data_IF_508129091519
#
_entry.id   IF_508129091519
#
_cell.length_a   1.000
_cell.length_b   1.000
_cell.length_c   1.000
_cell.angle_alpha   90.00
_cell.angle_beta   90.00
_cell.angle_gamma   90.00
#
_symmetry.space_group_name_H-M   'P 1'
#
loop_
_entity.id
_entity.type
_entity.pdbx_description
1 polymer ?
#
# COMPACT_ATOMS: atom_id res chain seq x y z
N UNK A 1 15.57 -1.43 -19.18
CA UNK A 1 14.35 -1.25 -19.79
C UNK A 1 13.97 -2.43 -19.90
N UNK A 2 12.88 -3.11 -19.06
CA UNK A 2 12.27 -4.47 -19.03
C UNK A 2 11.34 -4.21 -20.44
N UNK A 3 11.20 -5.53 -20.71
CA UNK A 3 9.66 -5.00 -21.71
C UNK A 3 8.52 -5.81 -20.29
N UNK A 4 8.92 -5.83 -19.57
CA UNK A 4 7.72 -6.36 -18.29
C UNK A 4 6.38 -5.82 -18.48
N UNK A 5 4.90 -6.53 -18.13
CA UNK A 5 4.00 -5.85 -18.19
C UNK A 5 3.80 -5.70 -16.73
N UNK A 6 3.01 -4.38 -15.93
CA UNK A 6 2.67 -4.49 -14.97
C UNK A 6 1.94 -3.46 -14.23
N UNK A 7 1.37 -4.81 -13.40
CA UNK A 7 -0.11 -4.14 -12.66
C UNK A 7 -0.27 -3.91 -11.29
N UNK A 8 -0.64 -2.53 -11.26
CA UNK A 8 -1.08 -2.38 -9.57
C UNK A 8 -2.23 -2.57 -9.76
N UNK A 9 -2.04 -3.09 -7.99
CA UNK A 9 -3.37 -3.71 -7.81
C UNK A 9 -3.77 -2.29 -6.58
N UNK A 10 -4.86 -2.18 -6.22
CA UNK A 10 -5.71 -1.84 -5.02
C UNK A 10 -7.03 -1.45 -4.93
N UNK A 11 -7.08 -1.87 -3.50
CA UNK A 11 -8.07 -2.54 -2.87
C UNK A 11 -8.83 -1.15 -2.25
N UNK A 12 -9.91 -0.82 -3.09
CA UNK A 12 -10.76 0.32 -2.69
C UNK A 12 -11.30 -0.18 -1.04
N UNK A 13 -11.56 0.81 -0.28
CA UNK A 13 -12.04 0.65 1.24
C UNK A 13 -12.87 1.74 1.31
N UNK A 14 -14.18 1.65 1.64
CA UNK A 14 -14.50 3.16 1.86
C UNK A 14 -14.50 3.47 3.34
N UNK A 15 -14.25 2.70 4.21
CA UNK A 15 -14.20 3.07 5.51
C UNK A 15 -13.37 4.38 5.66
N UNK A 16 -13.85 5.03 6.59
CA UNK A 16 -12.97 6.07 7.63
C UNK A 16 -12.03 6.84 6.06
N UNK A 17 -10.68 6.59 6.32
CA UNK A 17 -10.11 7.93 5.42
C UNK A 17 -9.63 7.28 4.37
N UNK A 18 -10.08 5.95 3.78
CA UNK A 18 -9.43 5.03 2.49
C UNK A 18 -10.56 5.74 1.30
N UNK A 19 -11.79 6.09 1.41
CA UNK A 19 -12.31 6.24 0.00
C UNK A 19 -11.47 7.19 -1.48
N UNK A 20 -10.38 7.57 -1.14
CA UNK A 20 -9.71 8.53 -1.72
C UNK A 20 -8.22 7.68 -2.09
N UNK A 21 -8.32 6.30 -1.92
CA UNK A 21 -7.07 5.64 -2.03
C UNK A 21 -7.04 5.24 -3.85
N UNK A 22 -8.53 4.84 -4.31
CA UNK A 22 -8.41 4.76 -6.25
C UNK A 22 -7.92 5.99 -6.53
N UNK A 23 -7.83 7.45 -5.97
CA UNK A 23 -7.77 8.48 -7.17
C UNK A 23 -6.56 8.59 -6.76
N UNK A 24 -5.62 8.25 -5.69
CA UNK A 24 -4.28 8.15 -6.23
C UNK A 24 -4.00 7.19 -6.16
N UNK A 25 -4.23 6.34 -5.92
CA UNK A 25 -3.72 4.80 -6.89
C UNK A 25 -3.95 5.07 -8.35
N UNK A 26 -4.61 6.07 -8.75
CA UNK A 26 -4.77 6.00 -10.45
C UNK A 26 -3.35 7.33 -10.66
N UNK A 27 -3.50 8.11 -9.82
CA UNK A 27 -2.56 9.49 -10.35
C UNK A 27 -1.07 8.90 -10.12
N UNK A 28 -1.16 8.16 -8.98
CA UNK A 28 0.73 7.29 -9.16
C UNK A 28 0.42 6.36 -10.53
N UNK A 29 -0.21 5.68 -11.01
CA UNK A 29 -0.49 4.55 -12.06
C UNK A 29 -0.14 5.72 -13.51
N UNK A 30 -0.95 7.09 -13.24
CA UNK A 30 -0.86 7.38 -14.17
C UNK A 30 0.44 8.55 -14.22
N UNK A 31 1.07 9.01 -12.99
CA UNK A 31 2.90 9.08 -13.07
C UNK A 31 3.24 8.18 -13.96
N UNK A 32 3.12 6.92 -13.83
CA UNK A 32 4.36 5.94 -13.90
C UNK A 32 4.17 5.89 -15.62
N UNK A 33 3.08 5.38 -15.84
CA UNK A 33 2.63 5.43 -17.35
C UNK A 33 3.02 6.64 -18.12
N UNK A 34 3.19 7.88 -17.96
CA UNK A 34 3.81 9.51 -18.67
C UNK A 34 5.22 8.76 -18.50
N UNK A 35 5.89 8.45 -17.62
CA UNK A 35 7.68 7.81 -17.67
C UNK A 35 7.99 6.37 -18.40
N UNK A 36 7.26 5.77 -18.26
CA UNK A 36 8.17 4.38 -18.76
C UNK A 36 7.20 3.98 -19.88
N UNK A 37 8.05 3.25 -21.00
CA UNK A 37 6.92 2.55 -21.91
C UNK A 37 6.44 1.31 -21.98
N UNK A 38 7.19 0.78 -20.35
CA UNK A 38 6.15 -0.86 -20.08
C UNK A 38 4.40 -0.59 -20.42
N UNK A 39 3.73 -1.79 -20.88
CA UNK A 39 1.88 -1.83 -20.18
C UNK A 39 2.10 -1.65 -18.36
N UNK A 40 1.37 -0.55 -18.14
CA UNK A 40 1.15 -0.62 -17.04
C UNK A 40 -0.42 -0.14 -16.81
N UNK A 41 -0.54 -1.00 -16.23
CA UNK A 41 -2.56 -1.23 -16.04
C UNK A 41 -2.93 -0.84 -14.63
N UNK A 42 -4.04 -0.20 -13.94
CA UNK A 42 -4.70 -0.08 -12.57
C UNK A 42 -5.68 -1.63 -12.75
N UNK A 43 -5.74 -1.74 -11.96
CA UNK A 43 -6.41 -3.14 -11.68
C UNK A 43 -7.58 -3.36 -10.19
N UNK A 44 -8.29 -2.61 -10.03
CA UNK A 44 -9.05 -2.25 -8.80
C UNK A 44 -9.88 -3.30 -8.36
N UNK A 45 -10.28 -3.42 -7.25
CA UNK A 45 -11.20 -4.31 -6.04
C UNK A 45 -11.48 -3.67 -5.13
N UNK A 46 -13.60 -3.70 -5.06
CA UNK A 46 -14.17 -3.09 -3.88
C UNK A 46 -14.16 -3.96 -2.44
N UNK A 47 -14.19 -3.42 -1.88
CA UNK A 47 -14.80 -3.88 -0.61
C UNK A 47 -16.13 -4.24 -0.17
N UNK A 48 -16.89 -4.87 -0.16
CA UNK A 48 -18.24 -4.16 0.56
C UNK A 48 -18.36 -3.80 1.96
N UNK A 49 -18.69 -3.04 2.58
CA UNK A 49 -18.57 -1.85 3.47
C UNK A 49 -18.88 -3.59 4.99
N UNK A 50 -19.45 -4.35 4.78
CA UNK A 50 -19.72 -4.96 5.63
C UNK A 50 -18.73 -5.62 5.89
N UNK A 51 -17.71 -5.78 5.21
CA UNK A 51 -16.26 -6.94 5.01
C UNK A 51 -14.82 -6.11 5.95
N UNK A 52 -15.32 -4.06 5.89
CA UNK A 52 -14.24 -3.60 5.78
C UNK A 52 -13.98 -3.61 7.75
N UNK A 53 -12.98 -3.22 7.83
CA UNK A 53 -12.42 -2.71 9.54
C UNK A 53 -13.06 -1.27 9.89
N UNK A 54 -13.64 -1.52 11.30
CA UNK A 54 -13.42 -2.08 12.10
C UNK A 54 -14.80 -3.08 12.41
N UNK A 55 -15.68 -3.32 11.19
CA UNK A 55 -16.58 -3.84 11.57
C UNK A 55 -16.46 -5.64 10.51
N UNK A 56 -15.18 -5.72 9.68
CA UNK A 56 -15.31 -6.68 9.88
C UNK A 56 -15.31 -8.16 10.36
N UNK A 57 -15.95 -8.90 10.27
CA UNK A 57 -16.35 -10.46 11.20
C UNK A 57 -14.45 -11.16 10.69
N UNK A 58 -14.07 -11.39 11.88
CA UNK A 58 -12.79 -12.42 12.48
C UNK A 58 -13.44 -13.82 11.50
N UNK A 59 -13.08 -14.17 10.32
CA UNK A 59 -13.33 -15.66 9.84
C UNK A 59 -12.24 -16.28 9.48
N UNK A 60 -12.24 -17.72 9.70
CA UNK A 60 -11.39 -18.70 10.01
C UNK A 60 -10.79 -18.87 8.41
N UNK A 61 -9.23 -19.07 8.59
CA UNK A 61 -8.94 -19.32 7.08
C UNK A 61 -8.87 -21.00 7.13
N UNK A 62 -7.66 -21.19 5.76
CA UNK A 62 -8.14 -22.53 5.64
C UNK A 62 -7.44 -23.45 6.74
N UNK A 63 -6.48 -22.62 7.48
CA UNK A 63 -5.67 -23.08 8.74
C UNK A 63 -5.94 -23.08 10.35
N UNK A 64 -7.30 -22.86 10.31
CA UNK A 64 -8.33 -22.06 11.39
C UNK A 64 -7.85 -20.74 11.77
N UNK A 65 -7.23 -20.08 11.36
CA UNK A 65 -6.48 -18.86 11.88
C UNK A 65 -7.63 -17.45 11.56
N UNK A 66 -8.28 -17.14 12.51
CA UNK A 66 -9.27 -16.11 12.46
C UNK A 66 -8.29 -14.81 11.30
N UNK A 67 -9.00 -14.26 10.42
CA UNK A 67 -8.41 -13.04 9.83
C UNK A 67 -9.55 -12.07 9.21
N UNK A 68 -9.86 -10.98 9.58
CA UNK A 68 -10.71 -9.99 9.02
C UNK A 68 -11.20 -10.70 7.51
N UNK A 69 -12.22 -10.14 6.84
CA UNK A 69 -12.64 -10.36 5.74
C UNK A 69 -12.12 -9.82 4.55
N UNK A 70 -11.99 -8.41 5.19
CA UNK A 70 -10.62 -7.58 4.02
C UNK A 70 -9.62 -8.26 3.39
N UNK A 71 -9.33 -8.80 4.56
CA UNK A 71 -7.51 -9.88 3.96
C UNK A 71 -8.09 -10.78 3.10
N UNK A 72 -9.16 -11.60 3.94
CA UNK A 72 -9.40 -12.98 2.88
C UNK A 72 -10.14 -12.45 1.07
N UNK A 73 -10.69 -11.65 1.07
CA UNK A 73 -10.84 -10.49 -0.31
C UNK A 73 -9.72 -10.13 -0.94
N UNK A 74 -8.85 -9.66 -0.26
CA UNK A 74 -7.78 -9.53 -0.26
C UNK A 74 -6.90 -10.44 -1.10
N UNK A 75 -6.16 -11.61 -0.98
CA UNK A 75 -6.11 -12.62 -0.98
C UNK A 75 -7.00 -13.83 -2.36
N UNK A 76 -7.87 -13.57 -2.13
CA UNK A 76 -8.67 -14.10 -2.91
C UNK A 76 -8.49 -13.34 -4.65
N UNK A 77 -8.86 -11.71 -4.33
CA UNK A 77 -8.76 -11.22 -5.53
C UNK A 77 -6.80 -11.02 -6.08
N UNK A 78 -6.22 -11.24 -5.45
CA UNK A 78 -4.42 -11.37 -5.55
C UNK A 78 -4.31 -12.69 -6.27
N UNK A 79 -4.90 -13.46 -5.92
CA UNK A 79 -4.64 -15.10 -7.02
C UNK A 79 -5.56 -15.39 -7.94
N UNK A 80 -6.89 -14.67 -8.19
CA UNK A 80 -7.40 -14.02 -9.58
C UNK A 80 -6.67 -13.23 -10.35
N UNK A 81 -5.94 -12.08 -10.05
CA UNK A 81 -5.38 -11.55 -11.07
C UNK A 81 -3.98 -12.21 -11.08
N UNK A 82 -3.12 -13.23 -10.30
CA UNK A 82 -2.07 -14.02 -10.78
C UNK A 82 -2.67 -15.09 -11.84
N UNK A 83 -3.73 -15.62 -11.21
CA UNK A 83 -3.98 -16.61 -12.21
C UNK A 83 -4.57 -16.05 -13.87
N UNK A 84 -5.09 -14.82 -13.89
CA UNK A 84 -5.92 -14.38 -14.76
C UNK A 84 -4.78 -14.19 -15.73
N UNK A 85 -3.97 -13.38 -15.18
CA UNK A 85 -2.95 -12.79 -15.51
C UNK A 85 -1.27 -13.16 -15.77
N UNK A 86 -1.29 -14.34 -15.48
CA UNK A 86 -0.06 -15.17 -15.31
C UNK A 86 0.99 -14.78 -14.88
N UNK A 87 1.25 -13.74 -13.88
CA UNK A 87 2.13 -13.34 -13.38
C UNK A 87 3.37 -14.14 -13.09
N UNK A 88 4.52 -13.51 -13.55
CA UNK A 88 5.74 -13.88 -12.92
C UNK A 88 6.09 -13.79 -11.58
N UNK A 89 5.72 -12.57 -10.49
CA UNK A 89 6.06 -12.03 -9.68
C UNK A 89 5.07 -11.45 -8.95
N UNK A 90 5.01 -11.13 -7.26
CA UNK A 90 4.30 -9.95 -7.00
C UNK A 90 5.38 -9.47 -5.94
N UNK A 91 4.89 -8.00 -5.93
CA UNK A 91 5.88 -6.94 -4.69
C UNK A 91 4.87 -7.05 -4.33
N UNK A 92 5.83 -6.53 -2.63
CA UNK A 92 4.63 -5.40 -1.45
C UNK A 92 5.60 -5.00 -0.95
N UNK A 93 5.17 -3.61 -0.53
CA UNK A 93 5.85 -2.37 0.00
C UNK A 93 5.43 -2.42 1.67
N UNK A 94 5.86 -3.26 1.85
CA UNK A 94 6.27 -3.78 3.59
C UNK A 94 7.87 -3.24 4.17
N UNK A 95 7.75 -2.33 4.49
CA UNK A 95 9.29 -1.76 5.35
C UNK A 95 9.05 -1.76 6.82
N UNK A 96 10.29 -1.75 7.00
CA UNK A 96 10.43 -1.98 9.05
C UNK A 96 9.85 -0.08 9.49
N UNK A 97 9.61 -0.29 10.54
CA UNK A 97 8.96 1.17 11.38
C UNK A 97 10.52 1.17 11.87
N UNK A 98 10.70 2.89 11.86
CA UNK A 98 11.37 3.24 12.81
C UNK A 98 11.57 2.95 14.52
N UNK A 99 12.54 2.93 15.21
CA UNK A 99 12.77 2.28 16.60
C UNK A 99 11.99 3.84 17.43
N UNK A 100 12.50 4.82 16.69
CA UNK A 100 12.31 6.42 17.35
C UNK A 100 10.66 6.91 17.38
N UNK A 101 10.05 6.28 16.47
CA UNK A 101 8.32 6.44 16.44
C UNK A 101 7.89 5.35 16.80
N UNK A 102 8.16 4.18 17.24
CA UNK A 102 7.47 3.30 17.60
C UNK A 102 6.93 3.10 19.08
N UNK A 103 6.17 3.53 19.37
CA UNK A 103 5.62 3.57 20.67
C UNK A 103 5.05 2.36 20.95
N UNK A 104 5.50 0.32 20.55
CA UNK A 104 4.80 -0.16 20.69
C UNK A 104 3.39 -1.09 19.33
N UNK A 105 3.23 0.29 18.99
CA UNK A 105 1.73 0.30 18.83
C UNK A 105 1.45 -0.59 17.39
N UNK A 106 2.66 -1.08 16.76
CA UNK A 106 2.43 -1.96 15.76
C UNK A 106 3.27 -3.28 15.45
N UNK A 107 3.79 -3.86 16.63
CA UNK A 107 5.00 -4.76 16.39
C UNK A 107 5.20 -5.71 15.47
N UNK A 108 3.95 -6.05 15.09
CA UNK A 108 4.09 -7.71 13.88
C UNK A 108 4.21 -6.90 12.68
N UNK A 109 5.17 -5.66 12.27
CA UNK A 109 5.96 -5.46 11.56
C UNK A 109 7.33 -5.36 11.40
N UNK A 110 7.70 -5.38 12.76
CA UNK A 110 9.58 -5.08 13.24
C UNK A 110 9.58 -6.79 13.55
N UNK A 111 8.66 -7.60 13.80
CA UNK A 111 9.08 -9.12 13.58
C UNK A 111 9.55 -9.51 12.29
N UNK A 112 10.41 -10.16 12.39
CA UNK A 112 11.37 -10.59 10.78
C UNK A 112 10.80 -12.01 10.48
N UNK A 113 8.99 -12.49 10.75
CA UNK A 113 8.32 -12.87 10.09
C UNK A 113 8.77 -13.54 8.67
N UNK A 114 8.59 -12.24 8.09
CA UNK A 114 8.21 -12.02 6.50
C UNK A 114 9.46 -12.43 5.87
N UNK A 115 9.72 -13.22 5.39
CA UNK A 115 11.03 -13.27 4.20
C UNK A 115 11.14 -13.00 3.28
N UNK A 116 12.04 -12.43 2.95
CA UNK A 116 12.41 -11.11 1.52
C UNK A 116 11.85 -11.62 0.15
N UNK A 117 11.70 -13.13 0.24
CA UNK A 117 11.26 -13.96 -1.07
C UNK A 117 10.17 -14.63 -0.27
N UNK A 118 9.00 -14.85 -0.33
CA UNK A 118 8.24 -16.57 -0.32
C UNK A 118 7.79 -16.47 -1.40
N UNK A 119 7.09 -18.26 -1.71
CA UNK A 119 6.88 -18.58 -2.59
C UNK A 119 5.03 -18.28 -2.09
N UNK A 120 3.82 -18.16 -3.12
CA UNK A 120 2.14 -18.30 -3.07
C UNK A 120 2.25 -18.47 -4.06
N UNK A 121 1.01 -19.86 -4.44
CA UNK A 121 0.57 -20.91 -5.29
C UNK A 121 1.69 -20.16 -6.90
N UNK A 122 2.49 -20.93 -6.13
CA UNK A 122 3.94 -20.84 -7.09
C UNK A 122 4.85 -19.66 -7.80
N UNK A 123 4.24 -18.83 -7.30
CA UNK A 123 4.54 -17.57 -7.80
C UNK A 123 5.41 -16.69 -6.60
N UNK A 124 6.95 -15.91 -6.97
CA UNK A 124 7.72 -15.08 -5.93
C UNK A 124 6.63 -13.89 -5.69
N UNK A 125 6.66 -13.84 -4.13
CA UNK A 125 6.43 -12.85 -3.66
C UNK A 125 7.62 -12.07 -2.78
N UNK A 126 7.57 -10.77 -3.88
CA UNK A 126 8.83 -10.32 -3.19
C UNK A 126 9.03 -9.02 -2.01
N UNK A 127 9.15 -8.40 -0.95
CA UNK A 127 9.15 -7.89 -0.32
C UNK A 127 10.69 -6.83 -0.03
N UNK A 128 10.86 -6.15 -1.14
CA UNK A 128 12.40 -5.68 -1.28
C UNK A 128 12.35 -4.97 -0.48
N UNK A 129 11.39 -4.08 0.37
CA UNK A 129 11.59 -3.14 1.62
C UNK A 129 11.59 -3.36 3.57
N UNK A 130 11.46 -4.81 3.04
CA UNK A 130 11.45 -6.00 4.47
C UNK A 130 12.26 -5.40 5.35
N UNK A 131 13.60 -5.41 4.86
CA UNK A 131 15.08 -4.74 6.00
C UNK A 131 15.25 -3.40 5.84
N UNK A 132 14.80 -2.22 5.00
CA UNK A 132 14.80 -1.09 5.52
C UNK A 132 13.41 -0.48 5.53
N UNK A 133 13.83 1.17 6.64
CA UNK A 133 12.83 1.95 7.01
C UNK A 133 12.45 2.86 5.87
N UNK A 134 11.86 3.86 6.20
CA UNK A 134 11.27 4.80 4.77
C UNK A 134 12.21 6.09 4.86
N UNK A 135 13.26 6.29 5.54
CA UNK A 135 14.04 7.23 5.02
C UNK A 135 15.15 6.42 4.00
N UNK A 136 15.28 5.87 3.94
CA UNK A 136 15.55 4.73 2.70
C UNK A 136 14.97 4.73 1.67
N UNK A 137 13.88 4.38 1.70
CA UNK A 137 12.81 4.43 0.62
C UNK A 137 12.92 6.45 -0.01
N UNK A 138 13.10 6.97 0.57
CA UNK A 138 12.58 8.51 0.66
C UNK A 138 14.41 8.98 -0.36
N UNK A 139 15.33 8.36 0.22
CA UNK A 139 16.99 8.66 -0.66
C UNK A 139 16.56 7.63 -1.81
N UNK A 140 16.19 6.72 -2.20
CA UNK A 140 16.00 6.04 -3.38
C UNK A 140 14.84 6.96 -4.71
N UNK A 141 14.08 7.48 -4.04
CA UNK A 141 13.36 8.90 -4.48
C UNK A 141 14.33 10.13 -5.31
N UNK A 142 15.01 10.21 -4.32
CA UNK A 142 15.84 11.61 -5.12
C UNK A 142 16.54 11.06 -5.76
N UNK A 143 17.84 9.81 -5.44
CA UNK A 143 18.82 9.16 -6.27
C UNK A 143 18.31 8.87 -7.77
N UNK A 144 16.67 8.47 -7.54
CA UNK A 144 16.26 8.33 -8.96
C UNK A 144 15.70 9.83 -9.55
N UNK A 145 15.58 10.68 -9.43
CA UNK A 145 15.08 12.07 -10.17
C UNK A 145 13.14 11.47 -10.17
N UNK A 146 12.75 11.16 -8.71
CA UNK A 146 11.19 10.77 -8.47
C UNK A 146 10.60 11.30 -7.50
N UNK A 147 11.27 12.84 -6.96
CA UNK A 147 10.61 12.97 -5.91
C UNK A 147 9.70 13.72 -5.85
N UNK A 148 9.29 13.83 -7.00
CA UNK A 148 7.70 14.34 -7.42
C UNK A 148 6.53 13.19 -7.72
N UNK A 149 7.18 11.75 -7.23
CA UNK A 149 6.23 10.60 -7.06
C UNK A 149 6.13 10.93 -5.65
N UNK A 150 6.80 10.90 -4.73
CA UNK A 150 6.87 11.32 -3.25
C UNK A 150 5.30 12.16 -3.16
N UNK A 151 5.03 13.11 -3.46
CA UNK A 151 4.15 14.42 -3.20
C UNK A 151 2.61 13.66 -3.85
N UNK A 152 2.27 12.65 -4.69
CA UNK A 152 1.37 12.32 -5.10
C UNK A 152 0.98 11.66 -4.15
N UNK A 153 1.96 10.47 -3.17
CA UNK A 153 1.21 9.52 -2.43
C UNK A 153 0.91 9.92 -1.29
N UNK A 154 0.05 9.10 -0.64
CA UNK A 154 -0.05 9.31 0.75
C UNK A 154 0.36 7.94 1.54
N UNK A 155 0.25 8.23 3.00
CA UNK A 155 0.18 7.23 3.92
C UNK A 155 -0.60 7.28 5.27
N UNK A 156 -1.52 8.79 5.16
CA UNK A 156 -2.25 8.93 6.04
C UNK A 156 -3.60 8.32 6.05
N UNK A 157 -3.46 7.32 7.69
CA UNK A 157 -5.01 6.93 7.90
C UNK A 157 -5.77 7.68 8.98
N UNK A 158 -5.43 8.31 9.41
CA UNK A 158 -6.03 9.01 9.92
C UNK A 158 -7.73 9.77 9.71
N UNK A 159 -8.87 9.61 10.78
CA UNK A 159 -10.33 9.39 11.13
C UNK A 159 -10.08 11.02 10.08
N UNK A 160 -11.09 11.39 9.18
CA UNK A 160 -11.95 12.57 8.80
C UNK A 160 -12.98 12.73 9.33
N UNK A 161 -14.11 13.15 10.41
CA UNK A 161 -14.81 13.12 10.57
C UNK A 161 -15.95 13.44 9.80
N UNK A 162 -15.44 14.90 9.09
CA UNK A 162 -16.00 15.78 8.40
C UNK A 162 -15.64 15.31 6.57
N UNK A 163 -15.40 14.85 6.43
CA UNK A 163 -15.12 14.35 5.33
C UNK A 163 -16.34 13.94 4.35
N UNK A 164 -16.81 14.51 3.34
CA UNK A 164 -17.93 14.48 2.60
C UNK A 164 -17.26 13.56 1.52
N UNK A 165 -17.30 12.26 1.57
CA UNK A 165 -16.84 11.80 0.42
C UNK A 165 -17.38 11.33 -0.69
N UNK A 166 -18.66 11.95 -0.98
CA UNK A 166 -19.22 12.22 -2.10
C UNK A 166 -18.87 12.82 -3.07
N UNK A 167 -18.32 14.26 -2.33
CA UNK A 167 -18.19 15.61 -3.38
C UNK A 167 -16.01 15.11 -3.44
N UNK A 168 -15.67 14.31 -3.37
CA UNK A 168 -14.49 13.70 -3.63
C UNK A 168 -13.75 14.29 -4.47
N UNK A 169 -13.70 14.98 -5.61
CA UNK A 169 -12.75 14.95 -6.67
C UNK A 169 -11.97 14.54 -7.42
N UNK A 170 -11.27 14.59 -8.31
CA UNK A 170 -10.21 13.82 -8.79
C UNK A 170 -9.15 14.93 -8.56
N UNK A 171 -7.70 14.67 -7.96
CA UNK A 171 -6.60 15.90 -7.90
C UNK A 171 -6.52 16.92 -7.20
N UNK A 172 -7.80 16.95 -6.25
CA UNK A 172 -8.34 17.49 -4.55
C UNK A 172 -6.89 17.22 -3.67
N UNK A 173 -6.35 18.10 -3.69
CA UNK A 173 -5.17 17.57 -2.14
C UNK A 173 -6.08 16.61 -1.62
N UNK A 174 -5.67 14.89 -1.12
CA UNK A 174 -6.01 14.84 -0.20
C UNK A 174 -5.61 15.23 1.12
N UNK A 175 -6.75 15.37 2.38
CA UNK A 175 -5.73 15.60 3.87
C UNK A 175 -4.73 14.67 4.32
N UNK A 176 -4.21 14.92 5.17
CA UNK A 176 -2.91 14.74 6.30
C UNK A 176 -3.44 15.23 7.29
N UNK A 177 -3.71 14.29 8.61
CA UNK A 177 -3.77 14.45 9.81
C UNK A 177 -2.57 15.33 10.17
N UNK A 178 -1.46 14.50 9.66
CA UNK A 178 0.02 14.91 10.39
C UNK A 178 0.44 14.60 11.92
N UNK A 179 -0.82 12.90 12.75
CA UNK A 179 -0.65 12.82 13.88
C UNK A 179 -0.76 11.42 14.05
N UNK A 180 -1.30 10.62 12.81
CA UNK A 180 -1.64 8.99 12.51
C UNK A 180 -0.18 8.29 12.51
N UNK A 181 0.33 7.64 13.19
CA UNK A 181 1.51 6.88 12.32
C UNK A 181 2.72 6.63 11.41
N UNK A 182 1.29 6.56 10.51
CA UNK A 182 1.55 6.66 9.08
C UNK A 182 2.34 8.01 8.88
N UNK A 183 1.67 9.07 9.10
CA UNK A 183 1.81 10.75 8.93
C UNK A 183 3.19 11.05 9.81
N UNK A 184 3.11 10.34 10.80
CA UNK A 184 4.77 10.12 11.93
C UNK A 184 5.90 9.48 10.90
N UNK A 185 5.72 8.60 10.75
CA UNK A 185 6.75 7.63 9.79
C UNK A 185 6.94 8.51 8.39
N UNK A 186 6.26 9.31 7.67
CA UNK A 186 6.33 9.71 6.41
C UNK A 186 7.19 11.11 6.78
N UNK A 187 6.61 11.40 7.45
CA UNK A 187 7.39 12.92 7.97
C UNK A 187 9.01 12.37 9.02
N UNK A 188 8.87 11.59 9.71
CA UNK A 188 10.30 10.54 9.78
C UNK A 188 11.35 10.36 8.86
N UNK A 189 10.89 9.75 7.72
CA UNK A 189 11.36 9.60 7.19
C UNK A 189 12.05 10.26 5.88
N UNK A 190 11.26 11.41 5.49
CA UNK A 190 11.80 12.46 5.04
C UNK A 190 12.87 13.44 5.86
N UNK A 191 12.83 13.31 7.38
CA UNK A 191 13.78 14.29 8.33
C UNK A 191 14.85 13.66 7.83
N UNK A 192 15.23 12.17 7.86
CA UNK A 192 16.13 11.64 7.63
C UNK A 192 16.89 11.30 6.65
N UNK A 193 16.33 10.96 5.57
CA UNK A 193 16.40 11.15 3.82
C UNK A 193 17.64 11.86 3.86
N UNK A 194 17.20 13.53 4.21
CA UNK A 194 17.68 14.83 3.96
C UNK A 194 18.76 14.92 4.50
N UNK A 195 19.38 14.30 5.87
CA UNK A 195 20.63 14.46 6.16
C UNK A 195 22.03 13.48 5.31
#
# INVERSE_FOLDING_TARGET
NTSADIYFTTQIRMWKTRPWQEYIARDVVHWFQRRYTNRIEHLTNFVPPELEEPVSPLIPDEYGKLKSGNRIILRAYNEYIAHKYKLDAWYAGVNLNPSEIFNGALPERNIPVIPPVLIHMGIPVHHPFINVQKDWIVRRYAENGIVDLFDITRSCEGEFEDLNYTNYKPYQSVPICGNCFWCLERAWGLKHALK
#
